data_IF_707339234341
#
_entry.id   IF_707339234341
#
_cell.length_a   1.000
_cell.length_b   1.000
_cell.length_c   1.000
_cell.angle_alpha   90.00
_cell.angle_beta   90.00
_cell.angle_gamma   90.00
#
_symmetry.space_group_name_H-M   'P 1'
#
loop_
_entity.id
_entity.type
_entity.pdbx_description
1 polymer ?
#
# COMPACT_ATOMS: atom_id res chain seq x y z
N UNK A 1 12.55 -20.74 8.79
CA UNK A 1 12.22 -19.76 8.06
C UNK A 1 10.78 -19.70 8.49
N UNK A 2 10.62 -18.19 8.81
CA UNK A 2 8.95 -18.18 9.06
C UNK A 2 8.01 -17.70 8.18
N UNK A 3 7.46 -18.63 7.58
CA UNK A 3 6.36 -18.55 6.45
C UNK A 3 5.07 -17.07 7.18
N UNK A 4 5.31 -16.23 7.42
CA UNK A 4 4.29 -15.57 7.70
C UNK A 4 2.98 -15.35 6.85
N UNK A 5 3.08 -15.96 5.90
CA UNK A 5 1.57 -15.72 4.88
C UNK A 5 1.42 -17.13 4.60
N UNK A 6 -0.10 -17.77 3.75
CA UNK A 6 -0.09 -18.05 3.08
C UNK A 6 -0.93 -18.23 2.65
N UNK A 7 -1.46 -18.54 1.23
CA UNK A 7 -2.73 -18.35 -0.06
C UNK A 7 -3.97 -19.04 0.36
N UNK A 8 -4.99 -18.74 0.86
CA UNK A 8 -5.72 -19.98 0.58
C UNK A 8 -6.64 -19.95 -0.77
N UNK A 9 -7.17 -21.00 -0.92
CA UNK A 9 -7.51 -21.84 -2.36
C UNK A 9 -8.65 -20.46 -3.73
N UNK A 10 -8.70 -19.69 -2.33
CA UNK A 10 -9.37 -18.63 -2.77
C UNK A 10 -8.89 -16.96 -2.82
N UNK A 11 -7.58 -17.49 -3.40
CA UNK A 11 -6.69 -16.38 -3.53
C UNK A 11 -6.69 -15.55 -2.49
N UNK A 12 -7.01 -15.87 -1.41
CA UNK A 12 -7.16 -14.80 -0.16
C UNK A 12 -6.16 -14.87 0.64
N UNK A 13 -5.09 -13.89 1.39
CA UNK A 13 -4.33 -14.11 1.56
C UNK A 13 -4.43 -14.40 3.26
N UNK A 14 -3.93 -15.24 3.78
CA UNK A 14 -4.01 -15.58 5.39
C UNK A 14 -2.73 -15.06 5.73
N UNK A 15 -3.15 -14.91 7.03
CA UNK A 15 -1.68 -14.57 7.99
C UNK A 15 -1.32 -16.10 9.21
N UNK A 16 -0.59 -16.83 8.76
CA UNK A 16 -0.41 -17.93 9.93
C UNK A 16 -0.14 -17.06 10.89
N UNK A 17 0.57 -16.56 11.44
CA UNK A 17 0.78 -15.52 12.29
C UNK A 17 -0.20 -14.69 13.29
N UNK A 18 -0.83 -14.67 12.74
CA UNK A 18 -2.22 -14.26 13.59
C UNK A 18 -3.65 -14.86 13.19
N UNK A 19 -3.05 -16.12 12.86
CA UNK A 19 -4.56 -17.17 12.06
C UNK A 19 -5.71 -16.09 12.07
N UNK A 20 -5.37 -15.42 10.84
CA UNK A 20 -6.82 -14.73 10.09
C UNK A 20 -6.23 -14.31 8.66
N UNK A 21 -7.70 -14.08 8.31
CA UNK A 21 -7.62 -13.48 6.68
C UNK A 21 -7.44 -12.11 6.54
N UNK A 22 -6.19 -11.78 5.78
CA UNK A 22 -6.19 -10.33 5.91
C UNK A 22 -6.97 -9.75 4.81
N UNK A 23 -7.93 -10.28 4.20
CA UNK A 23 -9.28 -9.65 3.69
C UNK A 23 -10.63 -10.29 3.68
N UNK A 24 -11.72 -10.13 3.92
CA UNK A 24 -12.99 -10.52 4.18
C UNK A 24 -13.23 -11.07 2.59
N UNK A 25 -14.61 -10.99 2.82
CA UNK A 25 -15.69 -12.14 1.35
C UNK A 25 -15.68 -11.11 0.05
N UNK A 26 -14.92 -10.39 0.51
CA UNK A 26 -14.79 -8.84 -0.91
C UNK A 26 -13.29 -8.88 -0.94
N UNK A 27 -13.07 -8.95 -2.58
CA UNK A 27 -11.62 -8.73 -3.52
C UNK A 27 -11.03 -7.63 -2.84
N UNK A 28 -9.90 -7.69 -2.55
CA UNK A 28 -8.85 -7.07 -1.79
C UNK A 28 -9.20 -5.57 -2.11
N UNK A 29 -8.91 -5.21 -3.69
CA UNK A 29 -9.18 -3.52 -4.08
C UNK A 29 -10.35 -3.31 -3.83
N UNK A 30 -11.82 -4.15 -3.87
CA UNK A 30 -12.96 -3.49 -3.88
C UNK A 30 -13.25 -3.05 -2.76
N UNK A 31 -12.30 -3.66 -1.20
CA UNK A 31 -12.46 -2.95 0.09
C UNK A 31 -11.68 -1.90 0.09
N UNK A 32 -10.44 -1.94 -0.44
CA UNK A 32 -9.78 -0.78 -0.71
C UNK A 32 -10.40 0.45 -1.18
N UNK A 33 -11.01 0.36 -2.37
CA UNK A 33 -11.96 1.47 -2.82
C UNK A 33 -12.78 1.99 -1.48
N UNK A 34 -13.61 0.79 -0.98
CA UNK A 34 -14.66 1.17 -0.25
C UNK A 34 -14.45 1.67 0.88
N UNK A 35 -13.25 1.30 1.62
CA UNK A 35 -13.17 1.48 3.12
C UNK A 35 -12.06 2.91 3.45
N UNK A 36 -10.90 2.77 2.07
CA UNK A 36 -10.39 3.87 2.50
C UNK A 36 -10.36 4.87 1.71
N UNK A 37 -10.77 4.68 0.54
CA UNK A 37 -10.65 5.98 -0.55
C UNK A 37 -11.68 6.50 -0.07
N UNK A 38 -13.32 6.04 -0.58
CA UNK A 38 -14.57 6.21 -0.06
C UNK A 38 -14.59 6.85 1.20
N UNK A 39 -13.91 6.00 2.17
CA UNK A 39 -13.80 6.44 3.59
C UNK A 39 -13.59 8.12 3.96
N UNK A 40 -12.21 8.12 3.00
CA UNK A 40 -11.19 9.64 3.36
C UNK A 40 -11.53 10.37 2.04
N UNK A 41 -12.94 9.77 1.42
CA UNK A 41 -13.62 10.79 1.03
C UNK A 41 -12.85 11.25 -0.75
N UNK A 42 -11.76 10.21 -1.09
CA UNK A 42 -10.85 10.51 -2.25
C UNK A 42 -11.88 10.08 -3.47
N UNK A 43 -11.56 10.49 -4.57
CA UNK A 43 -11.01 11.42 -5.08
C UNK A 43 -11.07 13.07 -4.65
N UNK A 44 -12.17 13.62 -4.15
CA UNK A 44 -13.17 14.78 -4.21
C UNK A 44 -12.18 15.28 -3.43
N UNK A 45 -11.48 14.91 -1.85
CA UNK A 45 -10.74 15.23 -0.86
C UNK A 45 -9.37 16.06 -1.20
N UNK A 46 -8.97 15.64 -2.61
CA UNK A 46 -7.45 15.87 -2.56
C UNK A 46 -7.91 16.78 -3.91
N UNK A 47 -8.82 16.99 -4.12
CA UNK A 47 -8.73 17.86 -5.27
C UNK A 47 -8.53 19.27 -5.22
N UNK A 48 -7.73 20.05 -6.12
CA UNK A 48 -6.84 21.31 -5.88
C UNK A 48 -5.70 21.40 -5.11
N UNK A 49 -5.55 20.37 -4.38
CA UNK A 49 -4.53 20.37 -3.20
C UNK A 49 -2.93 20.15 -4.11
N UNK A 50 -1.45 20.27 -3.73
CA UNK A 50 -0.59 20.47 -4.79
C UNK A 50 -0.07 19.26 -4.51
N UNK A 51 -0.07 18.54 -2.96
CA UNK A 51 0.29 17.38 -2.82
C UNK A 51 -1.00 17.33 -1.74
N UNK A 52 -0.69 15.39 -1.71
CA UNK A 52 -1.58 14.08 -0.62
C UNK A 52 -1.00 13.20 -0.10
N UNK A 53 -0.96 13.75 1.21
CA UNK A 53 -0.52 12.98 2.17
C UNK A 53 -1.05 11.67 2.87
N UNK A 54 -0.78 10.33 2.57
CA UNK A 54 -1.84 9.70 3.23
C UNK A 54 -0.68 8.17 4.05
N UNK A 55 -1.28 8.07 5.36
CA UNK A 55 -0.69 7.43 6.34
C UNK A 55 -1.03 5.44 6.36
N UNK A 56 -0.58 4.93 6.86
CA UNK A 56 -0.97 3.54 6.32
C UNK A 56 -0.09 2.47 7.64
N UNK A 57 -0.39 2.68 8.90
CA UNK A 57 0.31 1.50 10.03
C UNK A 57 0.63 0.27 9.72
N UNK A 58 -0.17 -0.40 8.57
CA UNK A 58 -0.05 -1.72 8.25
C UNK A 58 -0.52 -1.92 6.60
N UNK A 59 1.22 -1.95 6.13
CA UNK A 59 1.07 -1.68 4.48
C UNK A 59 0.40 -3.01 4.23
N UNK A 60 0.81 -4.15 4.51
CA UNK A 60 0.41 -5.61 4.28
C UNK A 60 1.18 -5.70 2.55
N UNK A 61 0.29 -6.18 1.85
CA UNK A 61 0.68 -6.53 0.45
C UNK A 61 0.70 -5.20 -0.46
N UNK A 62 0.22 -4.19 -0.10
CA UNK A 62 0.84 -2.93 -0.85
C UNK A 62 -0.83 -2.40 -1.39
N UNK A 63 -1.64 -3.39 -1.38
CA UNK A 63 -3.41 -2.88 -1.92
C UNK A 63 -3.69 -1.82 -1.92
N UNK A 64 -3.96 -1.02 -0.42
CA UNK A 64 -4.21 0.32 -0.62
C UNK A 64 -3.26 0.94 -1.30
N UNK A 65 -1.90 1.19 -1.21
CA UNK A 65 -1.08 1.81 -2.10
C UNK A 65 -1.63 2.08 -3.51
N UNK A 66 -1.50 0.42 -4.43
CA UNK A 66 -1.31 0.29 -5.37
C UNK A 66 -3.19 0.81 -6.17
N UNK A 67 -3.97 0.59 -5.62
CA UNK A 67 -5.52 1.30 -5.52
C UNK A 67 -5.70 2.53 -5.14
N UNK A 68 -5.00 3.11 -4.27
CA UNK A 68 -4.83 4.85 -4.47
C UNK A 68 -4.38 5.07 -5.54
N UNK A 69 -2.91 4.51 -5.63
CA UNK A 69 -2.02 5.00 -7.25
C UNK A 69 -2.96 5.10 -8.60
N UNK A 70 -3.96 3.86 -8.41
CA UNK A 70 -4.74 3.71 -9.52
C UNK A 70 -5.97 5.18 -9.60
N UNK A 71 -5.91 5.62 -8.80
CA UNK A 71 -6.76 6.39 -8.15
C UNK A 71 -6.65 7.52 -9.14
N UNK A 72 -5.30 8.02 -8.17
CA UNK A 72 -4.47 9.15 -8.73
C UNK A 72 -4.53 9.73 -10.29
N UNK A 73 -4.07 8.18 -10.68
CA UNK A 73 -3.44 8.11 -12.16
C UNK A 73 -5.14 8.18 -13.48
N UNK A 74 -6.07 8.00 -12.86
CA UNK A 74 -7.60 8.31 -13.51
C UNK A 74 -7.77 9.43 -13.61
N UNK A 75 -7.72 9.94 -11.99
CA UNK A 75 -8.27 11.33 -11.91
C UNK A 75 -7.24 12.52 -12.57
N UNK A 76 -8.37 13.53 -13.67
CA UNK A 76 -7.23 14.51 -13.66
C UNK A 76 -7.44 15.81 -13.24
N UNK A 77 -8.24 15.42 -11.97
CA UNK A 77 -7.74 16.54 -10.77
C UNK A 77 -7.06 16.67 -9.63
N UNK A 78 -6.25 15.23 -10.11
CA UNK A 78 -5.17 14.55 -9.38
C UNK A 78 -4.76 15.76 -8.54
N UNK A 79 -3.47 15.79 -7.10
CA UNK A 79 -2.77 16.47 -6.61
C UNK A 79 -1.35 16.41 -7.54
N UNK A 80 -0.18 17.22 -7.47
CA UNK A 80 0.52 16.70 -8.29
C UNK A 80 2.17 15.93 -7.45
N UNK A 81 1.79 15.48 -6.55
CA UNK A 81 2.02 14.33 -5.97
C UNK A 81 1.37 13.65 -4.89
N UNK A 82 1.49 12.48 -5.11
CA UNK A 82 0.88 11.54 -3.62
C UNK A 82 1.99 10.95 -3.44
N UNK A 83 2.26 11.36 -2.01
CA UNK A 83 2.89 10.73 -0.77
C UNK A 83 2.44 10.23 -0.25
N UNK A 84 2.58 8.63 -0.54
CA UNK A 84 1.57 7.48 0.72
C UNK A 84 3.11 6.88 1.66
N UNK A 85 2.81 6.90 2.54
CA UNK A 85 3.53 6.51 3.93
C UNK A 85 3.52 5.73 4.63
N UNK A 86 3.97 4.34 4.54
CA UNK A 86 3.54 2.90 5.25
C UNK A 86 4.75 2.34 6.10
N UNK A 87 4.04 2.10 7.24
CA UNK A 87 4.84 0.52 7.99
C UNK A 87 4.72 -0.67 7.71
N UNK A 88 5.79 -1.24 7.79
CA UNK A 88 6.00 -2.70 7.18
C UNK A 88 6.71 -3.29 8.40
N UNK A 89 6.12 -4.82 9.17
CA UNK A 89 6.75 -5.36 10.38
C UNK A 89 8.10 -5.98 9.61
N UNK A 90 7.75 -6.61 8.24
CA UNK A 90 8.95 -7.11 7.80
C UNK A 90 9.09 -7.15 6.15
N UNK A 91 10.31 -6.99 5.56
CA UNK A 91 10.09 -6.82 4.06
C UNK A 91 9.09 -7.57 3.58
N UNK A 92 8.46 -6.83 2.42
CA UNK A 92 8.04 -7.54 0.98
C UNK A 92 8.40 -8.79 0.73
N UNK A 93 8.06 -9.89 0.24
CA UNK A 93 8.40 -10.84 -0.64
C UNK A 93 7.92 -10.31 -1.84
N UNK A 94 8.92 -10.73 -3.03
CA UNK A 94 8.58 -10.75 -4.12
C UNK A 94 7.50 -11.23 -5.11
N UNK A 95 7.44 -12.48 -4.18
CA UNK A 95 6.62 -13.62 -4.95
C UNK A 95 5.20 -13.17 -4.08
N UNK A 96 4.92 -12.82 -3.25
CA UNK A 96 3.63 -12.11 -2.40
C UNK A 96 3.25 -10.76 -3.58
N UNK A 97 3.98 -10.37 -3.63
CA UNK A 97 3.62 -9.18 -5.04
C UNK A 97 3.36 -9.69 -6.51
N UNK A 98 4.14 -10.73 -6.78
CA UNK A 98 3.62 -11.27 -7.93
C UNK A 98 2.65 -12.28 -7.88
N UNK A 99 2.06 -13.03 -6.81
CA UNK A 99 0.64 -13.14 -6.55
C UNK A 99 -0.60 -12.47 -6.86
N UNK A 100 -0.18 -11.44 -6.04
CA UNK A 100 -1.06 -10.28 -6.48
C UNK A 100 -1.16 -9.53 -7.73
N UNK A 101 -0.34 -9.69 -8.00
CA UNK A 101 -0.27 -9.06 -9.57
C UNK A 101 -1.21 -10.39 -10.27
N UNK A 102 -1.23 -11.45 -10.49
CA UNK A 102 -2.05 -12.57 -10.78
C UNK A 102 -3.43 -13.00 -10.64
N UNK A 103 -3.85 -12.07 -9.16
CA UNK A 103 -4.65 -12.32 -8.46
C UNK A 103 -5.72 -10.94 -9.16
N UNK A 104 -5.08 -9.57 -9.14
CA UNK A 104 -5.69 -8.56 -9.48
C UNK A 104 -5.09 -8.18 -11.15
N UNK A 105 -5.18 -8.80 -11.83
CA UNK A 105 -5.26 -8.03 -13.13
C UNK A 105 -5.42 -6.43 -13.60
N UNK A 106 -6.27 -5.58 -13.09
CA UNK A 106 -6.41 -4.21 -13.23
C UNK A 106 -4.98 -3.95 -12.27
N UNK A 107 -4.34 -4.21 -11.28
CA UNK A 107 -3.49 -3.60 -10.56
C UNK A 107 -2.12 -3.95 -11.18
N UNK A 108 -1.91 -5.39 -11.70
CA UNK A 108 -0.65 -5.96 -11.95
C UNK A 108 0.06 -5.38 -12.74
N UNK A 109 -0.04 -3.59 -13.73
CA UNK A 109 1.13 -3.33 -14.13
C UNK A 109 1.72 -2.60 -13.12
N UNK A 110 0.99 -2.09 -12.28
CA UNK A 110 1.39 -0.98 -11.12
C UNK A 110 2.19 -1.88 -9.84
N UNK A 111 1.54 -3.07 -9.71
CA UNK A 111 2.32 -4.08 -8.92
C UNK A 111 3.79 -4.71 -9.73
N UNK A 112 3.74 -4.96 -10.73
CA UNK A 112 5.45 -5.24 -11.31
C UNK A 112 6.11 -3.46 -11.45
N UNK A 113 5.59 -2.48 -11.12
CA UNK A 113 6.31 -1.70 -10.88
C UNK A 113 6.97 -1.35 -9.72
N UNK A 114 5.78 -1.87 -8.30
CA UNK A 114 6.16 -1.90 -7.11
C UNK A 114 7.11 -2.95 -6.72
N UNK A 115 6.64 -4.33 -7.50
CA UNK A 115 8.03 -5.04 -6.98
C UNK A 115 9.00 -4.94 -8.02
N UNK A 116 9.52 -3.95 -8.86
CA UNK A 116 10.97 -3.85 -9.76
C UNK A 116 11.58 -2.98 -8.50
N UNK A 117 10.90 -2.62 -7.57
CA UNK A 117 11.32 -1.53 -6.91
C UNK A 117 12.02 -1.88 -4.84
N UNK A 118 10.93 -3.26 -5.32
CA UNK A 118 11.12 -3.89 -3.45
C UNK A 118 12.36 -5.42 -3.24
N UNK A 119 13.40 -4.74 -3.87
CA UNK A 119 14.75 -5.35 -3.90
C UNK A 119 15.67 -5.45 -2.46
N UNK A 120 15.90 -5.88 -2.30
CA UNK A 120 16.87 -5.57 -0.81
C UNK A 120 16.37 -4.57 -0.17
N UNK A 121 15.56 -4.85 0.26
CA UNK A 121 14.67 -4.04 1.48
C UNK A 121 15.04 -4.45 2.79
N UNK A 122 15.75 -3.80 3.88
CA UNK A 122 16.57 -4.15 5.20
C UNK A 122 15.52 -3.02 6.14
N UNK A 123 15.47 -3.38 7.52
CA UNK A 123 14.84 -2.58 8.30
C UNK A 123 15.06 -1.32 8.30
N UNK A 124 14.78 -0.56 8.33
CA UNK A 124 14.61 1.22 8.49
C UNK A 124 13.94 1.90 7.45
N UNK A 125 14.23 2.97 7.08
CA UNK A 125 13.20 3.77 6.08
C UNK A 125 13.43 3.81 4.72
N UNK A 126 12.49 3.64 4.02
CA UNK A 126 13.01 3.17 2.25
C UNK A 126 12.39 4.41 1.62
N UNK A 127 12.50 4.90 0.78
CA UNK A 127 11.83 6.27 -0.66
C UNK A 127 12.11 5.06 -1.66
N UNK A 128 10.64 4.96 -2.39
CA UNK A 128 10.16 4.37 -3.87
C UNK A 128 9.60 5.28 -4.61
N UNK A 129 9.76 5.75 -5.80
CA UNK A 129 9.66 6.70 -6.51
C UNK A 129 9.05 6.31 -8.40
N UNK A 130 7.97 6.57 -8.00
CA UNK A 130 6.88 6.40 -9.58
C UNK A 130 6.68 7.62 -10.07
N UNK A 131 5.97 7.44 -11.33
CA UNK A 131 5.69 8.72 -12.39
C UNK A 131 6.28 10.20 -12.18
N UNK A 132 7.97 9.01 -12.51
CA UNK A 132 8.66 10.32 -12.55
C UNK A 132 8.50 11.07 -11.16
N UNK A 133 8.72 10.59 -10.27
CA UNK A 133 8.79 11.65 -8.97
C UNK A 133 7.38 12.42 -8.11
N UNK A 134 6.43 11.84 -9.27
CA UNK A 134 4.68 12.29 -8.62
C UNK A 134 4.11 10.89 -7.83
N UNK A 135 4.92 9.97 -7.70
CA UNK A 135 4.12 8.81 -6.60
C UNK A 135 5.44 8.74 -5.66
N UNK A 136 5.66 8.90 -4.42
CA UNK A 136 6.22 8.91 -3.55
C UNK A 136 5.63 7.61 -2.93
N UNK A 137 6.23 6.48 -2.38
CA UNK A 137 6.19 5.58 -1.19
C UNK A 137 7.27 5.44 -0.12
N UNK A 138 6.85 6.13 1.02
CA UNK A 138 8.19 5.84 2.04
C UNK A 138 7.77 4.86 2.88
N UNK A 139 8.39 3.63 2.68
CA UNK A 139 7.85 2.38 3.40
C UNK A 139 9.39 2.47 4.66
N UNK A 140 8.48 2.58 5.70
CA UNK A 140 9.23 2.10 7.13
C UNK A 140 9.59 0.72 7.62
N UNK A 141 10.16 -0.12 7.41
CA UNK A 141 10.37 -1.38 8.08
C UNK A 141 10.87 -1.83 9.09
N UNK A 142 10.05 -2.34 10.30
CA UNK A 142 10.05 -2.57 11.19
C UNK A 142 8.84 -2.46 12.59
N UNK A 143 9.47 -2.33 13.75
CA UNK A 143 8.23 -2.54 14.90
C UNK A 143 7.08 -0.84 14.53
N UNK A 144 6.11 -1.32 14.19
CA UNK A 144 5.10 0.00 14.15
C UNK A 144 4.92 0.88 15.11
N UNK A 145 5.37 0.41 16.69
CA UNK A 145 4.65 2.02 17.12
C UNK A 145 6.38 2.47 17.19
N UNK A 146 7.67 1.92 17.21
CA UNK A 146 8.55 3.02 17.47
C UNK A 146 8.96 3.29 16.00
N UNK A 147 8.24 2.93 14.41
CA UNK A 147 8.68 3.82 13.37
C UNK A 147 7.52 4.84 13.90
N UNK A 148 6.25 4.38 13.52
CA UNK A 148 5.20 5.79 14.03
C UNK A 148 5.33 7.02 15.09
N UNK A 149 6.57 6.83 16.28
CA UNK A 149 7.01 7.81 16.84
C UNK A 149 8.42 8.92 16.56
N UNK A 150 9.06 8.09 15.45
CA UNK A 150 10.32 7.91 15.33
C UNK A 150 9.89 9.28 13.70
N UNK A 151 9.67 9.29 13.06
CA UNK A 151 9.31 9.71 11.55
C UNK A 151 8.32 10.67 11.75
N UNK A 152 7.67 11.05 12.99
CA UNK A 152 6.85 12.59 12.81
C UNK A 152 5.99 12.65 11.45
N UNK A 153 5.53 11.81 11.03
CA UNK A 153 5.02 11.97 9.71
C UNK A 153 3.61 12.56 10.11
N UNK A 154 3.14 13.99 9.12
CA UNK A 154 1.88 14.20 8.32
C UNK A 154 1.29 13.73 7.57
N UNK A 155 0.27 13.49 7.64
CA UNK A 155 -0.88 12.95 6.55
C UNK A 155 -2.16 14.04 6.70
N UNK A 156 -2.84 13.91 5.24
CA UNK A 156 -4.20 14.21 5.11
C UNK A 156 -4.94 13.44 5.28
N UNK A 157 -4.46 12.16 5.00
CA UNK A 157 -5.64 10.89 5.29
C UNK A 157 -4.72 9.80 6.06
N UNK A 158 -5.67 9.08 6.74
CA UNK A 158 -5.01 8.09 7.97
C UNK A 158 -5.99 6.39 7.40
N UNK A 159 -5.20 6.04 6.61
CA UNK A 159 -5.73 4.26 6.47
C UNK A 159 -5.61 3.36 7.40
N UNK A 160 -6.49 3.20 8.48
CA UNK A 160 -6.22 2.43 9.49
C UNK A 160 -7.20 0.91 9.73
#
# INVERSE_FOLDING_TARGET
>A
MAKGIDWLDDSTPFSTRLAARYHGAHSAPARARAVFLQGCGLPQAWTGAPQWRILEPCFGFGVNFLVTWAAWRADPQRPRILHFMAVQAQPLAAADLQHLAQCEPELAPLAHQLQAQCWGLLPGVHRLVFEGGRVLLTLAIGDTCAQLREQGWQADAVFL
#
